data_IF_839194715657
#
_entry.id   IF_839194715657
#
_cell.length_a   1.000
_cell.length_b   1.000
_cell.length_c   1.000
_cell.angle_alpha   90.00
_cell.angle_beta   90.00
_cell.angle_gamma   90.00
#
_symmetry.space_group_name_H-M   'P 1'
#
loop_
_entity.id
_entity.type
_entity.pdbx_description
1 polymer ?
#
# COMPACT_ATOMS: atom_id res chain seq x y z
N UNK A 1 -12.36 6.80 16.57
CA UNK A 1 -12.00 6.19 15.44
C UNK A 1 -10.85 5.92 15.81
N UNK A 2 -9.82 4.90 15.81
CA UNK A 2 -8.78 4.17 16.25
C UNK A 2 -8.38 3.03 15.26
N UNK A 3 -6.79 3.88 14.58
CA UNK A 3 -5.94 3.37 13.45
C UNK A 3 -5.59 2.31 13.97
N UNK A 4 -5.63 1.45 13.51
CA UNK A 4 -4.46 -0.20 13.33
C UNK A 4 -4.01 0.33 12.58
N UNK A 5 -2.34 -0.21 12.52
CA UNK A 5 -1.20 -0.33 11.93
C UNK A 5 -0.50 -1.68 11.33
N UNK A 6 -1.21 -1.88 10.49
CA UNK A 6 -0.17 -3.04 10.13
C UNK A 6 0.80 -3.04 9.31
N UNK A 7 2.05 -3.66 9.57
CA UNK A 7 3.26 -3.75 8.86
C UNK A 7 3.31 -5.47 7.88
N UNK A 8 3.34 -5.34 6.90
CA UNK A 8 3.47 -6.39 6.02
C UNK A 8 2.08 -7.02 5.51
N UNK A 9 0.81 -6.66 6.14
CA UNK A 9 0.18 -7.68 5.88
C UNK A 9 -0.33 -7.89 4.41
N UNK A 10 -1.13 -9.12 4.50
CA UNK A 10 -1.35 -9.38 2.96
C UNK A 10 -2.43 -8.87 2.34
N UNK A 11 -1.70 -7.93 1.51
CA UNK A 11 -2.82 -7.10 0.47
C UNK A 11 -3.93 -7.35 -0.40
N UNK A 12 -4.97 -6.73 0.34
CA UNK A 12 -6.45 -7.21 -1.16
C UNK A 12 -6.07 -5.93 -2.27
N UNK A 13 -5.78 -6.57 -3.33
CA UNK A 13 -5.50 -5.98 -4.18
C UNK A 13 -6.88 -5.06 -5.24
N UNK A 14 -7.51 -5.56 -4.88
CA UNK A 14 -9.01 -4.75 -4.73
C UNK A 14 -9.08 -3.63 -4.15
N UNK A 15 -9.04 -3.74 -2.61
CA UNK A 15 -9.04 -2.54 -1.68
C UNK A 15 -7.74 -1.71 -1.57
N UNK A 16 -6.55 -2.20 -2.42
CA UNK A 16 -5.29 -1.17 -2.23
C UNK A 16 -5.88 -0.33 -3.34
N UNK A 17 -6.04 -0.77 -4.65
CA UNK A 17 -6.86 -0.47 -6.05
C UNK A 17 -7.53 1.05 -5.67
N UNK A 18 -8.59 0.64 -5.13
CA UNK A 18 -10.26 1.73 -4.80
C UNK A 18 -8.95 2.85 -4.05
N UNK A 19 -8.35 2.32 -2.71
CA UNK A 19 -8.46 3.19 -2.18
C UNK A 19 -6.90 4.34 -2.54
N UNK A 20 -6.17 3.92 -3.71
CA UNK A 20 -5.24 4.62 -4.82
C UNK A 20 -6.42 5.33 -5.37
N UNK A 21 -7.28 4.85 -6.11
CA UNK A 21 -8.14 5.90 -7.02
C UNK A 21 -8.85 6.71 -6.34
N UNK A 22 -9.50 6.39 -5.12
CA UNK A 22 -9.93 7.62 -4.11
C UNK A 22 -9.03 8.80 -3.83
N UNK A 23 -7.91 8.37 -3.52
CA UNK A 23 -6.57 9.34 -3.64
C UNK A 23 -5.70 10.11 -4.46
N UNK A 24 -6.07 9.47 -5.67
CA UNK A 24 -5.52 9.89 -6.84
C UNK A 24 -5.99 10.30 -8.20
N UNK A 25 -7.28 9.69 -8.10
CA UNK A 25 -8.46 10.21 -9.26
C UNK A 25 -8.31 9.24 -10.15
N UNK A 26 -9.08 8.53 -11.32
CA UNK A 26 -8.98 8.59 -12.56
C UNK A 26 -9.45 7.53 -12.41
N UNK A 27 -9.31 6.24 -13.78
CA UNK A 27 -10.55 5.65 -13.83
C UNK A 27 -9.83 4.15 -12.91
N UNK A 28 -10.86 3.15 -12.32
CA UNK A 28 -10.41 2.10 -11.33
C UNK A 28 -10.23 1.09 -12.20
N UNK A 29 -9.38 0.57 -11.94
CA UNK A 29 -8.48 -0.88 -12.43
C UNK A 29 -7.73 -1.29 -11.19
N UNK A 30 -8.49 -2.86 -11.09
CA UNK A 30 -7.55 -3.65 -10.28
C UNK A 30 -5.65 -3.58 -10.37
N UNK A 31 -4.85 -3.58 -9.68
CA UNK A 31 -3.78 -3.96 -10.00
C UNK A 31 -3.04 -4.44 -8.97
N UNK A 32 -2.42 -5.79 -9.24
CA UNK A 32 -1.59 -6.51 -8.67
C UNK A 32 -0.65 -6.31 -7.72
N UNK A 33 -1.10 -5.40 -6.87
CA UNK A 33 -0.48 -4.50 -5.50
C UNK A 33 0.77 -6.01 -4.84
N UNK A 34 -0.22 -6.83 -4.22
CA UNK A 34 0.37 -7.93 -3.23
C UNK A 34 2.08 -8.21 -4.30
N UNK A 35 1.93 -8.92 -5.60
CA UNK A 35 2.99 -9.76 -6.56
C UNK A 35 3.71 -8.28 -6.57
N UNK A 36 3.37 -7.17 -6.65
CA UNK A 36 4.55 -6.14 -6.80
C UNK A 36 5.43 -5.75 -5.40
N UNK A 37 4.54 -5.62 -4.80
CA UNK A 37 5.07 -5.40 -3.41
C UNK A 37 6.56 -6.11 -2.96
N UNK A 38 5.87 -7.71 -3.12
CA UNK A 38 6.61 -8.64 -2.74
C UNK A 38 8.14 -8.17 -3.35
N UNK A 39 7.98 -8.08 -4.59
CA UNK A 39 9.02 -8.00 -5.55
C UNK A 39 9.91 -6.90 -5.54
N UNK A 40 9.33 -5.82 -5.18
CA UNK A 40 9.80 -4.10 -5.10
C UNK A 40 10.14 -3.89 -4.23
N UNK A 41 9.49 -3.87 -3.02
CA UNK A 41 9.80 -3.50 -1.93
C UNK A 41 10.14 -3.74 -0.90
N UNK A 42 11.21 -2.77 0.12
CA UNK A 42 11.30 -2.98 1.58
C UNK A 42 10.15 -3.98 1.92
N UNK A 43 9.43 -3.04 2.54
CA UNK A 43 8.31 -2.97 3.45
C UNK A 43 7.11 -2.46 2.82
N UNK A 44 6.29 -2.08 4.07
CA UNK A 44 4.71 -1.49 3.62
C UNK A 44 3.95 -1.58 4.62
N UNK A 45 2.77 -0.33 4.73
CA UNK A 45 2.20 -0.31 6.13
C UNK A 45 1.12 0.22 5.73
N UNK A 46 -0.19 -0.60 6.13
CA UNK A 46 -1.66 -0.27 6.21
C UNK A 46 -1.92 0.55 7.26
N UNK A 47 -2.90 1.59 7.30
CA UNK A 47 -4.12 2.41 8.44
C UNK A 47 -5.80 1.26 8.15
N UNK A 48 -5.59 0.85 9.08
CA UNK A 48 -6.93 0.18 9.24
C UNK A 48 -8.09 0.88 10.08
N UNK A 49 -9.34 0.84 9.97
CA UNK A 49 -10.32 1.37 10.59
C UNK A 49 -11.43 0.59 10.58
N UNK A 50 -11.56 -0.37 11.49
CA UNK A 50 -12.60 -1.25 12.05
C UNK A 50 -12.65 -2.41 10.39
N UNK A 51 -11.45 -2.49 10.21
CA UNK A 51 -10.96 -3.45 9.25
C UNK A 51 -11.06 -3.13 7.89
N UNK A 52 -11.34 -1.96 7.84
CA UNK A 52 -11.17 -1.04 6.29
C UNK A 52 -10.10 -0.63 6.44
N UNK A 53 -8.96 -0.96 4.73
CA UNK A 53 -8.09 0.19 5.11
C UNK A 53 -8.35 1.02 4.23
N UNK A 54 -7.85 2.45 5.10
CA UNK A 54 -7.66 3.99 4.74
C UNK A 54 -6.63 4.55 4.36
N UNK A 55 -5.53 4.37 4.57
CA UNK A 55 -4.19 4.66 4.21
C UNK A 55 -3.17 3.75 4.07
N UNK A 56 -2.28 3.74 2.91
CA UNK A 56 -0.97 2.82 2.44
C UNK A 56 0.07 3.46 2.58
N UNK A 57 1.54 2.87 2.56
CA UNK A 57 1.93 3.46 2.10
C UNK A 57 3.06 2.48 1.84
N UNK A 58 4.41 2.34 1.56
CA UNK A 58 5.47 1.21 0.61
C UNK A 58 6.79 2.15 0.58
N UNK A 59 7.40 0.95 1.06
CA UNK A 59 9.30 1.84 1.02
C UNK A 59 9.82 0.85 -0.38
N UNK A 60 10.16 1.65 -0.94
CA UNK A 60 11.19 0.49 -2.45
C UNK A 60 12.66 1.20 -1.51
N UNK A 61 13.30 -0.01 -2.23
CA UNK A 61 14.32 0.56 -2.06
C UNK A 61 15.79 0.26 -3.30
N UNK A 62 17.49 0.78 -2.87
CA UNK A 62 18.00 0.56 -4.12
C UNK A 62 19.15 -0.80 -4.12
N UNK A 63 18.77 -1.31 -2.78
CA UNK A 63 19.46 -2.81 -2.13
C UNK A 63 21.13 -2.18 -1.45
N UNK A 64 20.91 -0.87 -1.09
CA UNK A 64 21.97 -0.59 -0.38
C UNK A 64 21.51 0.22 0.98
N UNK A 65 21.68 1.68 1.08
CA UNK A 65 21.76 2.48 2.10
C UNK A 65 20.36 3.17 1.99
N UNK A 66 19.60 3.34 1.03
CA UNK A 66 18.38 4.31 0.57
C UNK A 66 17.37 3.51 0.31
N UNK A 67 16.28 4.18 0.94
CA UNK A 67 15.08 3.68 1.09
C UNK A 67 14.00 4.85 0.92
N UNK A 68 13.23 4.90 -0.01
CA UNK A 68 11.94 5.93 -1.17
C UNK A 68 10.81 5.38 -0.22
N UNK A 69 10.34 6.32 0.68
CA UNK A 69 8.50 6.10 0.53
C UNK A 69 8.19 6.37 -0.90
N UNK A 70 7.21 5.90 -1.29
CA UNK A 70 6.11 5.71 -2.45
C UNK A 70 5.11 6.05 -2.67
N UNK A 71 4.22 7.43 -2.66
CA UNK A 71 3.00 7.43 -2.75
C UNK A 71 2.90 7.85 -4.15
N UNK A 72 1.93 7.28 -5.08
CA UNK A 72 1.72 7.38 -6.49
C UNK A 72 0.35 6.60 -6.32
#
# INVERSE_FOLDING_TARGET
MIVDLRIRFVVDDEALSRLHTDAFGGDHVQSPWQARLERHSRSWVGAFVDDRLVGFVHAVWDGGRHAFLVLR
#
